data_IF_967119923908
#
_entry.id   IF_967119923908
#
_cell.length_a   1.000
_cell.length_b   1.000
_cell.length_c   1.000
_cell.angle_alpha   90.00
_cell.angle_beta   90.00
_cell.angle_gamma   90.00
#
_symmetry.space_group_name_H-M   'P 1'
#
loop_
_entity.id
_entity.type
_entity.pdbx_description
1 polymer ?
#
# COMPACT_ATOMS: atom_id res chain seq x y z
N UNK A 1 20.41 -33.07 -4.87
CA UNK A 1 21.53 -32.00 -4.58
C UNK A 1 21.63 -31.94 -3.00
N UNK A 2 23.17 -31.97 -3.08
CA UNK A 2 23.96 -31.93 -1.59
C UNK A 2 23.14 -31.20 -0.67
N UNK A 3 22.61 -32.00 0.51
CA UNK A 3 22.48 -31.24 1.87
C UNK A 3 23.92 -31.14 2.12
N UNK A 4 24.81 -30.04 1.91
CA UNK A 4 25.72 -29.61 2.88
C UNK A 4 25.03 -29.26 3.46
N UNK A 5 25.85 -28.50 4.74
CA UNK A 5 25.95 -27.79 5.81
C UNK A 5 25.66 -26.11 5.35
N UNK A 6 25.07 -25.45 5.51
CA UNK A 6 24.54 -24.29 4.99
C UNK A 6 25.76 -23.88 5.23
N UNK A 7 26.81 -22.62 4.63
CA UNK A 7 27.95 -21.95 5.27
C UNK A 7 27.54 -21.19 6.00
N UNK A 8 28.82 -20.37 7.19
CA UNK A 8 28.08 -19.87 8.14
C UNK A 8 28.29 -18.19 7.80
N UNK A 9 27.09 -17.54 8.26
CA UNK A 9 27.13 -16.39 8.09
C UNK A 9 27.28 -15.62 9.09
N UNK A 10 27.76 -14.30 8.76
CA UNK A 10 28.13 -13.77 9.93
C UNK A 10 27.84 -12.07 9.79
N UNK A 11 26.69 -11.48 10.86
CA UNK A 11 26.36 -10.27 10.49
C UNK A 11 26.49 -9.33 12.31
N UNK A 12 26.89 -8.38 11.70
CA UNK A 12 26.72 -7.53 13.30
C UNK A 12 25.68 -6.83 13.78
N UNK A 13 24.78 -7.14 14.26
CA UNK A 13 23.94 -6.32 15.14
C UNK A 13 24.00 -5.50 16.15
N UNK A 14 23.28 -4.55 16.14
CA UNK A 14 22.85 -3.33 17.41
C UNK A 14 22.76 -4.23 18.52
N UNK A 15 22.83 -3.57 19.90
CA UNK A 15 22.59 -4.15 20.88
C UNK A 15 20.94 -4.26 21.36
N UNK A 16 20.56 -2.96 21.11
CA UNK A 16 19.02 -3.04 21.01
C UNK A 16 17.98 -4.27 20.39
N UNK A 17 18.56 -4.13 19.09
CA UNK A 17 18.21 -5.27 18.27
C UNK A 17 18.47 -6.95 18.93
N UNK A 18 19.57 -6.89 19.29
CA UNK A 18 19.94 -7.92 19.74
C UNK A 18 19.08 -8.45 21.39
N UNK A 19 18.62 -7.59 22.44
CA UNK A 19 18.11 -7.81 23.71
C UNK A 19 16.52 -8.24 22.95
N UNK A 20 15.56 -7.60 21.35
CA UNK A 20 15.21 -7.89 21.43
C UNK A 20 14.83 -8.81 20.54
N UNK A 21 15.96 -9.12 20.19
CA UNK A 21 15.99 -10.84 19.86
C UNK A 21 15.84 -11.98 20.94
N UNK A 22 16.73 -11.60 21.60
CA UNK A 22 16.49 -12.53 23.21
C UNK A 22 15.15 -12.67 23.58
N UNK A 23 14.73 -11.84 23.67
CA UNK A 23 13.33 -11.61 23.88
C UNK A 23 12.35 -12.68 23.72
N UNK A 24 12.18 -13.00 22.18
CA UNK A 24 12.03 -13.94 21.19
C UNK A 24 11.94 -15.62 21.93
N UNK A 25 13.30 -15.74 21.99
CA UNK A 25 13.62 -17.04 23.10
C UNK A 25 12.76 -17.74 23.51
N UNK A 26 12.35 -18.91 23.14
CA UNK A 26 11.35 -19.61 23.77
C UNK A 26 10.28 -19.63 23.63
N UNK A 27 9.81 -18.25 22.90
CA UNK A 27 7.97 -18.69 21.67
C UNK A 27 8.41 -19.25 20.69
N UNK A 28 7.36 -19.95 20.22
CA UNK A 28 7.01 -20.35 19.11
C UNK A 28 7.95 -21.25 18.71
N UNK A 29 8.43 -22.18 19.59
CA UNK A 29 9.72 -23.49 19.84
C UNK A 29 11.12 -23.00 19.32
N UNK A 30 11.25 -21.50 19.20
CA UNK A 30 12.73 -21.07 19.39
C UNK A 30 13.47 -20.98 20.27
N UNK A 31 14.44 -22.03 20.64
CA UNK A 31 15.94 -22.16 21.12
C UNK A 31 16.83 -21.37 21.33
N UNK A 32 16.84 -20.47 20.27
CA UNK A 32 18.34 -19.65 20.64
C UNK A 32 18.22 -18.65 19.31
N UNK A 33 19.09 -17.73 18.96
CA UNK A 33 19.31 -16.42 18.40
C UNK A 33 19.06 -16.65 16.90
N UNK A 34 20.04 -17.84 16.86
CA UNK A 34 19.88 -18.34 15.47
C UNK A 34 18.46 -18.98 15.00
N UNK A 35 17.83 -19.76 15.84
CA UNK A 35 16.43 -20.10 15.27
C UNK A 35 15.79 -18.62 14.90
N UNK A 36 15.26 -18.09 15.94
CA UNK A 36 14.67 -16.45 15.41
C UNK A 36 14.99 -16.35 14.41
N UNK A 37 16.61 -15.77 14.24
CA UNK A 37 16.76 -15.26 12.79
C UNK A 37 16.32 -16.30 11.29
N UNK A 38 16.65 -17.32 11.71
CA UNK A 38 16.73 -18.25 10.37
C UNK A 38 14.81 -18.11 10.22
N UNK A 39 14.27 -17.82 11.18
CA UNK A 39 12.37 -17.66 10.99
C UNK A 39 12.52 -16.76 10.68
N UNK A 40 13.02 -15.57 11.05
CA UNK A 40 12.64 -14.09 10.47
C UNK A 40 13.58 -14.05 8.82
N UNK A 41 14.51 -14.34 8.34
CA UNK A 41 15.30 -14.52 7.32
C UNK A 41 13.61 -14.73 6.35
N UNK A 42 13.26 -16.49 6.70
CA UNK A 42 12.23 -17.30 6.23
C UNK A 42 11.12 -16.36 5.81
N UNK A 43 10.76 -15.85 7.20
CA UNK A 43 9.45 -14.77 6.56
C UNK A 43 9.56 -13.49 5.65
N UNK A 44 11.01 -12.91 5.83
CA UNK A 44 11.14 -12.52 4.81
C UNK A 44 11.26 -12.74 3.29
N UNK A 45 11.67 -13.85 3.42
CA UNK A 45 11.70 -14.45 1.74
C UNK A 45 10.71 -15.49 1.05
N UNK A 46 9.72 -15.36 1.97
CA UNK A 46 8.00 -15.91 1.85
C UNK A 46 6.83 -14.51 2.01
N UNK A 47 7.46 -13.55 2.12
CA UNK A 47 7.07 -12.37 1.62
C UNK A 47 7.30 -12.09 0.44
N UNK A 48 6.76 -12.22 -0.78
CA UNK A 48 6.16 -12.34 -2.22
C UNK A 48 7.15 -10.83 -2.79
N UNK A 49 8.43 -10.68 -2.82
CA UNK A 49 8.75 -9.64 -3.13
C UNK A 49 9.07 -8.98 -4.65
N UNK A 50 7.91 -10.01 -5.03
CA UNK A 50 6.81 -9.08 -6.19
C UNK A 50 5.94 -8.77 -6.00
N UNK A 51 6.13 -7.46 -5.44
CA UNK A 51 4.53 -6.86 -4.99
C UNK A 51 5.20 -5.27 -6.09
N UNK A 52 4.92 -5.32 -7.32
CA UNK A 52 4.89 -4.14 -8.40
C UNK A 52 3.53 -3.07 -7.91
N UNK A 53 3.82 -2.70 -6.62
CA UNK A 53 2.79 -1.57 -5.98
C UNK A 53 3.45 -1.35 -4.40
N UNK A 54 2.80 -0.12 -4.05
CA UNK A 54 2.79 0.94 -2.95
C UNK A 54 2.36 -0.30 -1.88
N UNK A 55 2.36 -0.87 -0.72
CA UNK A 55 1.79 -1.10 0.26
C UNK A 55 1.36 -0.46 1.57
N UNK A 56 0.12 -0.32 1.51
CA UNK A 56 -0.58 0.86 2.56
C UNK A 56 -1.23 0.01 3.54
N UNK A 57 -0.85 0.01 5.02
CA UNK A 57 -1.70 -0.68 6.08
C UNK A 57 -2.37 0.59 6.66
N UNK A 58 -3.54 0.16 6.98
CA UNK A 58 -4.49 0.69 7.70
C UNK A 58 -5.04 0.58 8.34
N UNK A 59 -5.76 0.97 9.81
CA UNK A 59 -6.41 0.36 10.92
C UNK A 59 -7.85 0.69 10.42
N UNK A 60 -9.11 0.02 10.14
CA UNK A 60 -9.89 0.24 9.64
C UNK A 60 -10.71 0.79 10.91
N UNK A 61 -10.26 0.81 12.11
CA UNK A 61 -11.27 1.14 13.57
C UNK A 61 -12.26 0.19 13.73
N UNK A 62 -13.48 0.22 14.42
CA UNK A 62 -14.18 -0.71 14.94
C UNK A 62 -15.69 -1.00 13.85
N UNK A 63 -15.90 0.05 13.52
CA UNK A 63 -17.39 -0.19 12.90
C UNK A 63 -17.27 -0.48 11.48
N UNK A 64 -16.13 0.10 10.86
CA UNK A 64 -15.57 -0.57 9.30
C UNK A 64 -14.82 -1.63 9.22
N UNK A 65 -14.58 -2.29 10.60
CA UNK A 65 -14.12 -3.60 10.95
C UNK A 65 -15.32 -4.55 11.10
N UNK A 66 -16.43 -4.32 11.61
CA UNK A 66 -17.70 -5.03 11.35
C UNK A 66 -18.25 -4.95 10.30
N UNK A 67 -18.81 -3.89 9.61
CA UNK A 67 -18.52 -3.76 8.21
C UNK A 67 -18.21 -5.04 7.15
N UNK A 68 -17.01 -4.29 7.11
CA UNK A 68 -15.88 -5.27 6.22
C UNK A 68 -16.53 -6.62 6.22
N UNK A 69 -16.37 -7.08 7.49
CA UNK A 69 -16.29 -8.31 7.95
C UNK A 69 -17.70 -9.21 7.70
N UNK A 70 -19.16 -8.49 7.57
CA UNK A 70 -20.07 -8.79 7.41
C UNK A 70 -20.25 -9.07 6.04
N UNK A 71 -19.80 -7.63 4.82
CA UNK A 71 -20.07 -7.60 3.82
C UNK A 71 -18.64 -9.38 2.86
N UNK A 72 -17.62 -9.18 3.58
CA UNK A 72 -16.81 -9.99 2.96
C UNK A 72 -17.90 -11.39 3.26
N UNK A 73 -18.39 -11.75 4.60
CA UNK A 73 -19.17 -13.29 4.55
C UNK A 73 -20.24 -13.56 3.50
N UNK A 74 -20.80 -12.30 3.26
CA UNK A 74 -22.04 -12.13 2.11
C UNK A 74 -21.59 -12.28 0.85
N UNK A 75 -20.85 -11.80 0.29
CA UNK A 75 -20.40 -11.82 -0.92
C UNK A 75 -19.00 -12.83 -1.43
N UNK A 76 -18.57 -14.02 -0.34
CA UNK A 76 -17.47 -14.73 -0.14
C UNK A 76 -16.19 -13.53 -0.59
N UNK A 77 -15.81 -12.28 -0.36
CA UNK A 77 -14.70 -11.90 -0.89
C UNK A 77 -13.95 -11.39 0.31
N UNK A 78 -12.67 -11.36 -0.41
CA UNK A 78 -11.72 -10.75 0.64
C UNK A 78 -11.53 -9.19 0.89
N UNK A 79 -11.36 -8.87 2.19
CA UNK A 79 -11.12 -7.05 2.72
C UNK A 79 -10.10 -6.33 1.99
N UNK A 80 -8.96 -7.35 0.93
CA UNK A 80 -7.76 -6.47 0.38
C UNK A 80 -8.86 -6.72 -1.08
N UNK A 81 -9.62 -7.28 -1.30
CA UNK A 81 -10.33 -7.44 -2.54
C UNK A 81 -11.41 -5.84 -3.05
N UNK A 82 -12.16 -5.48 -1.83
CA UNK A 82 -12.87 -4.98 -1.60
C UNK A 82 -12.53 -3.20 -1.38
N UNK A 83 -11.01 -3.28 -0.74
CA UNK A 83 -10.55 -2.36 -0.67
C UNK A 83 -10.30 -1.76 -1.89
N UNK A 84 -9.43 -3.26 -2.83
CA UNK A 84 -8.96 -2.06 -4.14
C UNK A 84 -9.35 -1.51 -4.59
N UNK A 85 -10.64 -2.05 -4.96
CA UNK A 85 -11.87 -2.03 -5.65
C UNK A 85 -12.45 -0.36 -5.04
N UNK A 86 -12.98 0.19 -3.99
CA UNK A 86 -13.46 1.01 -3.21
C UNK A 86 -12.00 2.34 -3.45
N UNK A 87 -11.03 1.97 -3.32
CA UNK A 87 -10.21 3.04 -3.78
C UNK A 87 -10.14 3.26 -5.29
N UNK A 88 -10.34 2.23 -6.25
CA UNK A 88 -10.28 2.87 -7.88
C UNK A 88 -11.71 3.27 -7.89
N UNK A 89 -12.72 2.99 -7.57
CA UNK A 89 -14.61 3.40 -7.19
C UNK A 89 -14.21 5.29 -7.14
N UNK A 90 -13.65 5.62 -5.88
CA UNK A 90 -12.96 6.59 -5.02
C UNK A 90 -12.38 7.39 -5.64
N UNK A 91 -11.26 7.06 -6.60
CA UNK A 91 -10.50 8.27 -7.27
C UNK A 91 -11.03 8.03 -8.68
N UNK A 92 -11.95 7.64 -9.16
CA UNK A 92 -12.57 8.01 -10.50
C UNK A 92 -13.83 8.87 -10.24
N UNK A 93 -14.57 8.34 -9.06
CA UNK A 93 -15.52 9.35 -8.77
C UNK A 93 -14.93 10.78 -8.70
N UNK A 94 -14.13 11.24 -7.88
CA UNK A 94 -13.32 12.25 -7.67
C UNK A 94 -12.99 12.91 -8.79
N UNK A 95 -12.14 12.12 -9.63
CA UNK A 95 -11.73 12.75 -10.92
C UNK A 95 -12.53 13.03 -11.96
N UNK A 96 -13.63 12.25 -12.11
CA UNK A 96 -14.56 12.37 -12.62
C UNK A 96 -15.05 13.88 -12.42
N UNK A 97 -15.57 14.54 -11.18
CA UNK A 97 -16.83 15.15 -10.51
C UNK A 97 -15.36 16.40 -10.88
N UNK A 98 -14.37 15.99 -10.67
CA UNK A 98 -12.89 17.54 -10.27
C UNK A 98 -12.79 17.76 -11.98
N UNK A 99 -12.46 16.36 -13.09
CA UNK A 99 -11.87 16.74 -14.51
C UNK A 99 -13.06 17.70 -14.90
N UNK A 100 -14.64 17.13 -14.97
CA UNK A 100 -15.49 17.65 -15.73
C UNK A 100 -15.99 19.13 -15.28
N UNK A 101 -15.63 19.53 -13.92
CA UNK A 101 -16.50 20.83 -14.15
C UNK A 101 -15.08 21.73 -14.16
N UNK A 102 -13.96 21.50 -14.09
CA UNK A 102 -12.19 22.60 -14.26
C UNK A 102 -12.26 22.59 -15.65
N UNK A 103 -12.95 21.52 -16.45
CA UNK A 103 -11.96 21.19 -17.90
C UNK A 103 -13.00 22.00 -18.30
N UNK A 104 -14.37 21.67 -18.01
CA UNK A 104 -15.98 22.78 -18.54
C UNK A 104 -15.27 24.34 -18.35
N UNK A 105 -15.06 24.59 -17.12
CA UNK A 105 -14.66 25.69 -16.70
C UNK A 105 -13.80 26.72 -17.58
N UNK A 106 -12.36 25.66 -17.47
CA UNK A 106 -11.38 26.29 -18.41
C UNK A 106 -11.09 26.45 -19.83
N UNK A 107 -12.49 25.06 -20.44
CA UNK A 107 -12.37 25.63 -21.95
C UNK A 107 -13.50 26.96 -21.92
N UNK A 108 -14.45 27.27 -21.17
CA UNK A 108 -14.97 28.54 -21.30
C UNK A 108 -14.25 29.81 -21.23
N UNK A 109 -13.83 29.75 -20.12
CA UNK A 109 -12.69 30.82 -19.61
C UNK A 109 -11.95 31.02 -20.91
N UNK A 110 -11.07 30.04 -21.53
CA UNK A 110 -10.42 30.12 -22.63
C UNK A 110 -11.33 30.67 -24.11
N UNK A 111 -12.39 30.47 -24.04
CA UNK A 111 -12.95 30.50 -25.20
C UNK A 111 -13.36 32.44 -25.21
N UNK A 112 -13.75 32.67 -23.88
CA UNK A 112 -13.48 34.23 -23.54
C UNK A 112 -12.69 34.51 -23.59
N UNK A 113 -11.68 34.25 -23.17
CA UNK A 113 -10.25 35.28 -23.35
C UNK A 113 -9.35 35.11 -24.75
N UNK A 114 -10.34 33.93 -25.47
CA UNK A 114 -9.66 34.19 -27.15
C UNK A 114 -10.78 35.38 -27.64
N UNK A 115 -11.67 35.90 -27.48
CA UNK A 115 -12.54 36.47 -27.97
C UNK A 115 -12.06 37.92 -27.52
N UNK A 116 -11.98 38.14 -25.99
CA UNK A 116 -11.03 39.51 -25.55
C UNK A 116 -10.07 39.72 -26.26
N UNK A 117 -9.01 38.64 -26.53
CA UNK A 117 -7.97 39.01 -27.37
C UNK A 117 -8.02 39.62 -28.63
N UNK A 118 -8.84 38.65 -29.23
CA UNK A 118 -8.78 39.47 -30.75
C UNK A 118 -9.87 40.97 -30.83
N UNK A 119 -10.70 41.15 -30.13
CA UNK A 119 -11.27 42.61 -30.03
C UNK A 119 -10.20 43.52 -29.70
N UNK A 120 -9.23 43.08 -29.18
CA UNK A 120 -7.90 44.13 -28.49
C UNK A 120 -7.23 43.96 -29.58
N UNK A 121 -6.79 43.34 -30.58
CA UNK A 121 -5.77 43.11 -31.53
C UNK A 121 -6.17 44.13 -32.65
N UNK A 122 -7.31 44.42 -33.14
CA UNK A 122 -8.35 45.30 -34.18
C UNK A 122 -8.12 46.43 -33.86
N UNK A 123 -8.03 47.19 -32.87
CA UNK A 123 -7.72 48.26 -32.47
C UNK A 123 -6.06 49.21 -32.63
N UNK A 124 -5.62 48.48 -32.94
CA UNK A 124 -4.24 49.39 -33.54
C UNK A 124 -3.61 49.90 -34.81
#
# INVERSE_FOLDING_TARGET
MMSGQSPMVSLRIPEDHLMALDQRIGFDGMRNRSDVIRDAVRRLLEQDVINHGESVKVNLGPELTILMNDFCKIHAEKPESVLKVAARDYIRRETIEGMSVTKLLGERMNELSARFNDDSNAQR
#
